data_IF_733336552964
#
_entry.id   IF_733336552964
#
_cell.length_a   1.000
_cell.length_b   1.000
_cell.length_c   1.000
_cell.angle_alpha   90.00
_cell.angle_beta   90.00
_cell.angle_gamma   90.00
#
_symmetry.space_group_name_H-M   'P 1'
#
loop_
_entity.id
_entity.type
_entity.pdbx_description
1 polymer ?
#
# COMPACT_ATOMS: atom_id res chain seq x y z
N UNK A 1 -8.82 12.06 0.98
CA UNK A 1 -8.88 10.51 2.31
C UNK A 1 -9.80 9.38 1.79
N UNK A 2 -9.26 8.20 2.02
CA UNK A 2 -10.13 7.58 1.04
C UNK A 2 -9.54 6.28 2.39
N UNK A 3 -9.98 4.66 2.25
CA UNK A 3 -9.17 3.55 2.85
C UNK A 3 -7.74 2.93 2.83
N UNK A 4 -7.40 3.43 1.72
CA UNK A 4 -5.79 2.86 1.58
C UNK A 4 -5.16 3.89 2.23
N UNK A 5 -4.96 5.22 2.42
CA UNK A 5 -4.60 6.09 2.52
C UNK A 5 -4.77 5.82 4.43
N UNK A 6 -5.73 5.31 4.94
CA UNK A 6 -5.19 4.93 6.25
C UNK A 6 -4.62 3.66 6.44
N UNK A 7 -4.74 2.62 5.80
CA UNK A 7 -3.86 1.26 5.68
C UNK A 7 -2.22 1.49 5.58
N UNK A 8 -2.49 1.98 4.31
CA UNK A 8 -0.76 2.56 3.71
C UNK A 8 -0.13 3.39 4.09
N UNK A 9 -0.75 4.24 5.09
CA UNK A 9 -0.09 5.90 6.07
C UNK A 9 1.19 5.50 6.48
N UNK A 10 2.10 5.92 6.06
CA UNK A 10 3.64 5.84 6.90
C UNK A 10 3.22 6.23 8.65
N UNK A 11 4.61 5.87 9.52
CA UNK A 11 4.36 6.28 10.85
C UNK A 11 3.61 7.66 10.43
N UNK A 12 3.15 7.65 12.13
CA UNK A 12 2.65 9.02 12.13
C UNK A 12 3.84 10.10 13.15
N UNK A 13 3.51 11.45 14.00
CA UNK A 13 4.52 12.20 14.20
C UNK A 13 5.12 11.73 15.54
N UNK A 14 4.39 10.89 16.26
CA UNK A 14 4.93 9.97 17.47
C UNK A 14 5.58 8.83 16.77
N UNK A 15 5.67 8.60 15.71
CA UNK A 15 6.44 7.29 15.17
C UNK A 15 5.33 5.86 15.09
N UNK A 16 4.52 5.91 15.45
CA UNK A 16 2.93 4.74 15.21
C UNK A 16 2.90 4.12 14.13
N UNK A 17 3.37 3.06 14.14
CA UNK A 17 3.56 2.77 12.78
C UNK A 17 1.96 2.04 12.19
N UNK A 18 1.62 2.38 10.62
CA UNK A 18 0.44 2.70 10.33
C UNK A 18 0.24 0.24 9.71
N UNK A 19 -1.16 1.11 9.39
CA UNK A 19 -2.01 -0.47 9.62
C UNK A 19 -0.82 -1.75 8.65
N UNK A 20 -0.20 -1.49 7.71
CA UNK A 20 0.86 -2.42 6.89
C UNK A 20 1.85 -2.64 7.38
N UNK A 21 2.42 -1.27 8.14
CA UNK A 21 3.57 -1.69 9.05
C UNK A 21 3.85 -2.51 10.36
N UNK A 22 2.40 -2.44 11.01
CA UNK A 22 2.17 -3.01 12.27
C UNK A 22 1.53 -4.61 11.97
N UNK A 23 1.11 -4.93 10.60
CA UNK A 23 0.81 -6.10 10.46
C UNK A 23 2.13 -6.79 9.89
N UNK A 24 3.53 -6.16 9.74
CA UNK A 24 4.42 -7.15 9.33
C UNK A 24 5.15 -7.32 10.25
N UNK A 25 5.18 -6.32 10.80
CA UNK A 25 6.24 -6.49 12.28
C UNK A 25 6.62 -8.02 13.32
N UNK A 26 5.87 -8.63 13.46
CA UNK A 26 6.09 -9.97 14.29
C UNK A 26 5.53 -11.11 13.56
N UNK A 27 4.56 -11.30 12.17
CA UNK A 27 4.80 -12.03 11.41
C UNK A 27 4.57 -12.81 10.58
N UNK A 28 5.77 -12.77 10.52
CA UNK A 28 6.24 -13.66 9.55
C UNK A 28 7.87 -14.18 9.39
N UNK A 29 7.92 -15.38 9.04
CA UNK A 29 8.99 -16.44 8.96
C UNK A 29 9.04 -16.10 7.20
N UNK A 30 10.30 -15.97 6.87
CA UNK A 30 10.46 -15.85 5.31
C UNK A 30 11.70 -17.36 5.03
N UNK A 31 10.33 -18.07 3.83
CA UNK A 31 11.29 -19.19 3.90
C UNK A 31 12.58 -18.77 2.87
N UNK A 32 12.20 -18.13 1.65
CA UNK A 32 12.84 -17.45 0.99
C UNK A 32 13.42 -16.05 0.68
N UNK A 33 14.07 -15.17 1.15
CA UNK A 33 14.07 -14.21 1.46
C UNK A 33 13.85 -13.57 -0.45
N UNK A 34 14.80 -13.99 -0.85
CA UNK A 34 14.65 -13.60 -2.27
C UNK A 34 13.41 -13.93 -3.23
N UNK A 35 12.38 -14.10 -2.79
CA UNK A 35 11.25 -14.71 -3.02
C UNK A 35 10.18 -14.07 -1.77
N UNK A 36 9.77 -13.00 -1.29
CA UNK A 36 9.02 -12.37 -0.46
C UNK A 36 7.46 -12.78 -0.50
N UNK A 37 7.03 -14.25 -0.64
CA UNK A 37 5.29 -14.29 -0.96
C UNK A 37 4.62 -13.86 0.42
N UNK A 38 5.45 -14.63 1.68
CA UNK A 38 4.64 -13.89 3.26
C UNK A 38 4.26 -12.48 3.28
N UNK A 39 5.35 -11.38 2.67
CA UNK A 39 5.02 -10.22 3.25
C UNK A 39 3.87 -10.04 1.82
N UNK A 40 3.51 -10.45 0.56
CA UNK A 40 2.76 -9.96 -0.22
C UNK A 40 1.56 -10.64 0.04
N UNK A 41 1.12 -11.85 0.49
CA UNK A 41 -0.01 -12.29 1.07
C UNK A 41 -0.70 -11.52 1.87
N UNK A 42 0.22 -10.64 3.01
CA UNK A 42 -0.61 -9.88 4.46
C UNK A 42 -0.90 -8.51 3.38
N UNK A 43 0.26 -7.67 2.80
CA UNK A 43 -0.23 -6.99 2.08
C UNK A 43 -1.29 -7.04 0.88
N UNK A 44 -1.57 -8.24 0.52
CA UNK A 44 -2.75 -8.16 -0.98
C UNK A 44 -4.10 -8.76 0.21
N UNK A 45 -3.73 -9.22 1.71
CA UNK A 45 -5.19 -9.24 1.86
C UNK A 45 -5.87 -7.92 2.22
N UNK A 46 -4.82 -6.77 2.13
CA UNK A 46 -5.53 -5.47 2.68
C UNK A 46 -6.43 -4.93 1.28
N UNK A 47 -6.05 -5.54 0.40
CA UNK A 47 -6.29 -5.04 -1.31
C UNK A 47 -5.89 -3.35 -1.78
N UNK A 48 -4.70 -3.38 -1.74
CA UNK A 48 -4.22 -2.38 -1.94
C UNK A 48 -4.35 -1.34 -3.29
N UNK A 49 -5.21 -0.48 -3.06
CA UNK A 49 -4.86 0.67 -3.97
C UNK A 49 -4.50 2.12 -4.32
N UNK A 50 -2.87 1.94 -4.37
CA UNK A 50 -1.89 3.02 -4.26
C UNK A 50 -2.72 4.46 -4.89
N UNK A 51 -2.87 4.23 -6.16
CA UNK A 51 -4.22 5.22 -6.90
C UNK A 51 -4.67 5.95 -5.90
N UNK A 52 -5.71 4.94 -5.14
CA UNK A 52 -6.28 5.69 -4.15
C UNK A 52 -5.97 6.55 -3.38
N UNK A 53 -5.13 5.54 -2.36
CA UNK A 53 -4.16 6.19 -1.29
C UNK A 53 -3.02 7.68 -1.61
N UNK A 54 -2.98 7.56 -2.45
CA UNK A 54 -1.74 9.59 -3.30
C UNK A 54 -2.64 9.70 -3.71
N UNK A 55 -3.83 9.79 -4.65
CA UNK A 55 -5.11 10.35 -5.15
C UNK A 55 -3.92 11.15 -6.30
N UNK A 56 -3.87 10.27 -7.29
CA UNK A 56 -2.88 10.13 -8.46
C UNK A 56 -3.92 11.14 -9.47
N UNK A 57 -3.64 12.86 -9.27
CA UNK A 57 -4.92 13.83 -9.95
C UNK A 57 -3.83 14.95 -10.81
N UNK A 58 -4.34 15.18 -11.82
CA UNK A 58 -3.42 16.23 -12.65
C UNK A 58 -4.06 17.75 -11.50
N UNK A 59 -3.41 18.60 -11.63
CA UNK A 59 -4.10 20.11 -10.95
C UNK A 59 -4.77 20.62 -11.25
N UNK A 60 -5.03 20.19 -12.65
CA UNK A 60 -6.21 20.90 -14.06
C UNK A 60 -7.60 20.20 -14.26
N UNK A 61 -7.29 18.65 -13.64
CA UNK A 61 -8.50 17.33 -13.52
C UNK A 61 -8.00 16.62 -15.01
N UNK A 62 -7.23 16.98 -15.78
CA UNK A 62 -7.04 16.44 -17.00
C UNK A 62 -6.81 14.67 -17.02
N UNK A 63 -7.07 13.85 -17.78
CA UNK A 63 -6.98 12.26 -17.93
C UNK A 63 -5.21 12.01 -18.10
N UNK A 64 -4.77 12.20 -16.66
CA UNK A 64 -2.83 12.08 -17.30
C UNK A 64 -2.79 10.84 -18.00
N UNK A 65 -3.47 9.84 -17.71
CA UNK A 65 -3.43 8.27 -18.49
C UNK A 65 -3.63 7.24 -18.58
N UNK A 66 -4.63 7.01 -19.94
CA UNK A 66 -5.43 6.14 -20.36
C UNK A 66 -4.71 4.88 -20.80
N UNK A 67 -5.28 4.02 -19.80
CA UNK A 67 -4.25 2.41 -20.29
C UNK A 67 -5.53 1.40 -21.13
N UNK A 68 -5.46 1.47 -22.31
CA UNK A 68 -5.88 0.09 -22.67
C UNK A 68 -5.56 -1.40 -22.71
N UNK A 69 -5.91 -1.86 -21.88
CA UNK A 69 -5.51 -3.11 -21.79
C UNK A 69 -6.23 -4.04 -23.47
N UNK A 70 -5.65 -5.07 -23.78
CA UNK A 70 -5.69 -5.62 -24.71
C UNK A 70 -6.29 -7.48 -24.80
#
# INVERSE_FOLDING_TARGET
VVPSTWNAGPRDPSGQPGAYEAALEDNHEMHDPAQPIEILRTIHSFDPCIACAVHVTDPDGEELVKVKIK
#
